data_IF_653877197217
#
_entry.id   IF_653877197217
#
_cell.length_a   1.000
_cell.length_b   1.000
_cell.length_c   1.000
_cell.angle_alpha   90.00
_cell.angle_beta   90.00
_cell.angle_gamma   90.00
#
_symmetry.space_group_name_H-M   'P 1'
#
loop_
_entity.id
_entity.type
_entity.pdbx_description
1 polymer ?
#
# COMPACT_ATOMS: atom_id res chain seq x y z
N UNK A 1 -25.73 18.13 -21.50
CA UNK A 1 -24.72 17.02 -21.59
C UNK A 1 -23.47 17.74 -20.77
N UNK A 2 -23.08 17.54 -18.72
CA UNK A 2 -22.48 17.55 -18.68
C UNK A 2 -20.72 17.17 -19.22
N UNK A 3 -19.91 18.28 -19.34
CA UNK A 3 -18.46 17.99 -20.04
C UNK A 3 -17.84 16.93 -18.68
N UNK A 4 -17.36 15.67 -19.02
CA UNK A 4 -16.83 15.35 -17.78
C UNK A 4 -15.11 16.43 -17.19
N UNK A 5 -15.42 16.16 -16.18
CA UNK A 5 -14.41 17.10 -15.51
C UNK A 5 -13.13 16.38 -15.75
N UNK A 6 -11.88 17.24 -15.48
CA UNK A 6 -10.69 17.02 -16.33
C UNK A 6 -10.15 16.83 -14.75
N UNK A 7 -8.77 16.22 -15.15
CA UNK A 7 -8.02 15.44 -13.84
C UNK A 7 -7.45 16.25 -12.73
N UNK A 8 -7.15 17.63 -13.43
CA UNK A 8 -6.52 18.80 -12.29
C UNK A 8 -8.03 19.05 -11.43
N UNK A 9 -9.28 19.28 -12.01
CA UNK A 9 -10.56 19.37 -10.95
C UNK A 9 -10.74 18.40 -10.03
N UNK A 10 -10.60 16.65 -10.53
CA UNK A 10 -11.03 15.92 -9.98
C UNK A 10 -9.49 15.94 -8.92
N UNK A 11 -7.97 15.78 -9.11
CA UNK A 11 -7.58 16.27 -7.86
C UNK A 11 -7.88 17.10 -6.60
N UNK A 12 -8.02 18.20 -7.07
CA UNK A 12 -8.47 19.54 -6.53
C UNK A 12 -9.63 19.04 -5.71
N UNK A 13 -10.64 18.77 -6.63
CA UNK A 13 -12.13 17.67 -5.27
C UNK A 13 -11.42 16.31 -4.31
N UNK A 14 -10.81 16.08 -4.80
CA UNK A 14 -10.08 15.11 -3.90
C UNK A 14 -9.00 15.73 -2.81
N UNK A 15 -8.24 16.88 -3.03
CA UNK A 15 -7.61 17.44 -2.13
C UNK A 15 -8.52 17.90 -1.01
N UNK A 16 -9.75 18.68 -1.70
CA UNK A 16 -10.69 18.86 -0.65
C UNK A 16 -11.70 18.47 0.33
N UNK A 17 -11.84 16.85 -0.43
CA UNK A 17 -12.30 15.73 0.27
C UNK A 17 -11.12 15.38 1.43
N UNK A 18 -9.90 15.14 1.57
CA UNK A 18 -9.06 14.71 2.06
C UNK A 18 -8.86 15.88 3.49
N UNK A 19 -8.73 17.05 3.50
CA UNK A 19 -9.30 18.03 3.96
C UNK A 19 -10.89 17.82 4.87
N UNK A 20 -11.52 17.75 3.81
CA UNK A 20 -12.66 16.95 5.23
C UNK A 20 -12.71 16.13 6.10
N UNK A 21 -11.91 14.71 5.77
CA UNK A 21 -12.17 13.81 6.57
C UNK A 21 -11.09 14.06 7.91
N UNK A 22 -9.87 15.16 7.69
CA UNK A 22 -9.17 15.13 8.47
C UNK A 22 -10.01 16.40 9.69
N UNK A 23 -10.95 17.21 9.26
CA UNK A 23 -11.95 17.80 9.97
C UNK A 23 -12.64 16.97 10.59
N UNK A 24 -13.09 16.02 10.31
CA UNK A 24 -14.17 15.33 11.03
C UNK A 24 -14.51 13.71 10.23
N UNK A 25 -13.41 12.97 11.15
CA UNK A 25 -13.50 11.37 10.46
C UNK A 25 -14.69 10.74 10.21
N UNK A 26 -15.66 11.27 10.32
CA UNK A 26 -16.94 10.68 9.78
C UNK A 26 -17.59 10.35 8.76
N UNK A 27 -16.79 11.32 8.08
CA UNK A 27 -16.83 11.14 6.11
C UNK A 27 -15.29 9.88 5.51
N UNK A 28 -14.80 10.01 6.12
CA UNK A 28 -13.59 8.41 5.65
C UNK A 28 -14.21 7.46 5.10
N UNK A 29 -15.36 6.30 5.42
CA UNK A 29 -16.44 5.46 4.99
C UNK A 29 -16.40 6.39 3.52
N UNK A 30 -17.69 7.27 3.16
CA UNK A 30 -18.03 7.99 2.16
C UNK A 30 -16.79 8.11 1.14
N UNK A 31 -15.94 8.83 1.28
CA UNK A 31 -14.99 9.55 0.51
C UNK A 31 -13.67 8.04 0.05
N UNK A 32 -13.67 6.81 0.98
CA UNK A 32 -12.71 5.35 0.57
C UNK A 32 -14.17 5.02 -0.56
N UNK A 33 -15.61 4.56 -0.48
CA UNK A 33 -16.30 4.43 -1.32
C UNK A 33 -15.96 5.09 -2.19
N UNK A 34 -15.99 6.57 -2.43
CA UNK A 34 -16.09 6.98 -3.40
C UNK A 34 -14.83 6.67 -4.53
N UNK A 35 -13.49 6.91 -3.83
CA UNK A 35 -12.42 6.78 -4.40
C UNK A 35 -11.83 5.48 -4.61
N UNK A 36 -12.90 4.09 -4.44
CA UNK A 36 -12.11 2.79 -5.07
C UNK A 36 -12.48 2.57 -6.21
N UNK A 37 -13.84 3.35 -6.96
CA UNK A 37 -13.74 2.72 -8.75
C UNK A 37 -12.61 3.80 -8.63
N UNK A 38 -12.46 5.11 -8.65
CA UNK A 38 -11.47 5.69 -9.34
C UNK A 38 -10.11 5.29 -9.52
N UNK A 39 -9.23 4.30 -8.00
CA UNK A 39 -8.16 3.86 -8.48
C UNK A 39 -7.91 2.66 -8.89
N UNK A 40 -9.50 1.99 -9.21
CA UNK A 40 -9.22 0.35 -9.64
C UNK A 40 -8.57 0.48 -11.21
N UNK A 41 -7.35 -0.49 -11.31
CA UNK A 41 -6.31 -0.10 -12.39
C UNK A 41 -7.39 -0.90 -13.88
N UNK A 42 -8.39 -1.78 -13.36
CA UNK A 42 -9.19 -2.40 -14.77
C UNK A 42 -10.00 -1.46 -15.05
N UNK A 43 -9.88 -0.43 -14.66
CA UNK A 43 -11.12 0.67 -14.97
C UNK A 43 -12.88 -0.01 -15.49
N UNK A 44 -13.64 0.95 -15.77
CA UNK A 44 -14.70 0.83 -16.87
C UNK A 44 -14.34 0.74 -17.88
N UNK A 45 -13.48 -0.35 -18.32
CA UNK A 45 -13.40 -0.58 -19.66
C UNK A 45 -13.40 0.93 -20.97
N UNK A 46 -12.68 2.07 -20.42
CA UNK A 46 -12.87 3.28 -21.26
C UNK A 46 -11.72 3.54 -21.58
N UNK A 47 -11.68 2.81 -22.96
CA UNK A 47 -10.16 3.04 -24.17
C UNK A 47 -9.49 4.42 -24.17
N UNK A 48 -10.34 5.00 -23.70
CA UNK A 48 -9.93 6.89 -23.77
C UNK A 48 -9.68 7.54 -22.65
N UNK A 49 -9.29 7.21 -21.44
CA UNK A 49 -8.45 7.87 -20.52
C UNK A 49 -6.90 7.54 -21.02
N UNK A 50 -5.97 8.98 -20.96
CA UNK A 50 -4.65 9.02 -21.11
C UNK A 50 -4.22 8.29 -19.66
N UNK A 51 -2.98 7.61 -20.04
CA UNK A 51 -2.39 6.37 -19.00
C UNK A 51 -1.80 7.36 -18.07
N UNK A 52 -1.42 8.83 -18.42
CA UNK A 52 -0.85 9.82 -17.03
C UNK A 52 -2.06 10.28 -16.05
N UNK A 53 -3.29 10.72 -16.60
CA UNK A 53 -4.01 10.85 -15.92
C UNK A 53 -4.58 9.77 -14.74
N UNK A 54 -4.76 8.73 -15.46
CA UNK A 54 -5.28 7.79 -14.30
C UNK A 54 -3.97 7.54 -13.30
N UNK A 55 -2.38 7.71 -13.97
CA UNK A 55 -1.51 7.30 -12.97
C UNK A 55 -1.44 8.45 -11.64
N UNK A 56 -1.99 9.33 -12.02
CA UNK A 56 -2.52 10.50 -10.84
C UNK A 56 -2.99 10.59 -10.26
N UNK A 57 -4.27 10.12 -10.18
CA UNK A 57 -5.40 9.32 -9.46
C UNK A 57 -5.44 8.39 -8.81
N UNK A 58 -4.42 6.93 -9.03
CA UNK A 58 -4.03 6.22 -8.56
C UNK A 58 -3.21 6.38 -7.32
N UNK A 59 -2.21 7.48 -7.84
CA UNK A 59 -1.36 7.74 -6.74
C UNK A 59 -1.92 8.29 -5.11
N UNK A 60 -2.57 9.40 -5.60
CA UNK A 60 -3.34 10.40 -5.10
C UNK A 60 -4.42 9.25 -3.66
N UNK A 61 -4.87 8.40 -4.39
CA UNK A 61 -5.88 7.44 -3.50
C UNK A 61 -4.84 6.02 -2.87
N UNK A 62 -3.95 5.56 -3.23
CA UNK A 62 -2.84 5.03 -2.47
C UNK A 62 -2.58 5.72 -1.69
N UNK A 63 -2.05 7.13 -1.70
CA UNK A 63 -2.02 7.50 -0.61
C UNK A 63 -2.77 8.20 0.50
N UNK A 64 -3.64 8.21 -0.08
CA UNK A 64 -4.95 8.61 0.89
C UNK A 64 -5.02 7.36 1.63
N UNK A 65 -5.40 6.50 1.32
CA UNK A 65 -5.76 4.82 1.94
C UNK A 65 -4.18 4.55 2.60
N UNK A 66 -3.11 4.84 2.61
CA UNK A 66 -1.89 4.44 3.29
C UNK A 66 -1.90 5.68 4.46
N UNK A 67 -2.32 7.35 4.63
CA UNK A 67 -2.53 7.95 5.63
C UNK A 67 -3.87 7.44 6.41
N UNK A 68 -5.21 7.27 5.74
CA UNK A 68 -6.23 6.72 6.75
C UNK A 68 -6.03 5.75 7.59
N UNK A 69 -5.01 4.51 7.17
CA UNK A 69 -5.31 3.38 7.50
C UNK A 69 -3.83 4.21 9.46
N UNK A 70 -2.99 4.72 8.72
CA UNK A 70 -2.02 5.49 9.46
C UNK A 70 -2.27 6.17 10.76
N UNK A 71 -3.45 7.06 10.20
CA UNK A 71 -4.21 7.86 11.27
C UNK A 71 -4.47 7.12 12.42
N UNK A 72 -4.16 8.25 13.49
CA UNK A 72 -4.83 7.95 14.95
C UNK A 72 -6.18 8.62 14.91
N UNK A 73 -6.59 9.02 13.95
CA UNK A 73 -7.96 9.99 14.65
C UNK A 73 -9.65 8.62 13.87
N UNK A 74 -8.82 7.69 13.35
CA UNK A 74 -10.08 6.79 12.96
C UNK A 74 -10.10 6.03 13.84
N UNK A 75 -11.32 5.43 15.05
CA UNK A 75 -11.91 4.26 16.42
C UNK A 75 -10.90 2.95 15.43
N UNK A 76 -10.69 2.11 16.45
CA UNK A 76 -10.15 0.48 15.42
C UNK A 76 -11.33 -0.08 15.15
N UNK A 77 -12.61 0.14 15.64
CA UNK A 77 -13.98 -0.47 14.77
C UNK A 77 -14.16 -0.11 13.74
N UNK A 78 -14.01 1.34 13.31
CA UNK A 78 -14.18 1.83 12.53
C UNK A 78 -13.03 1.20 11.00
N UNK A 79 -11.88 1.55 11.24
CA UNK A 79 -10.37 0.85 10.25
C UNK A 79 -10.96 -0.66 10.56
N UNK A 80 -11.42 -1.53 11.29
CA UNK A 80 -11.90 -3.30 11.34
C UNK A 80 -12.70 -3.15 9.82
N UNK A 81 -13.66 -2.35 10.08
CA UNK A 81 -14.76 -2.42 8.88
C UNK A 81 -13.93 -1.48 7.27
N UNK A 82 -13.67 -0.83 7.74
CA UNK A 82 -13.26 0.08 6.20
C UNK A 82 -11.52 -0.63 5.90
N UNK A 83 -10.96 -1.38 6.63
CA UNK A 83 -10.07 -2.47 5.73
C UNK A 83 -10.26 -3.72 5.14
N UNK A 84 -11.42 -4.49 4.88
CA UNK A 84 -11.96 -5.20 4.58
C UNK A 84 -12.33 -4.54 3.19
N UNK A 85 -13.01 -3.49 2.69
CA UNK A 85 -13.31 -2.84 1.87
C UNK A 85 -12.59 -2.62 1.04
N UNK A 86 -11.28 -2.06 1.47
CA UNK A 86 -9.87 -1.79 0.19
C UNK A 86 -9.09 -2.54 -0.21
N UNK A 87 -9.47 -3.94 0.40
CA UNK A 87 -8.39 -5.43 0.73
C UNK A 87 -8.60 -5.38 -1.73
N UNK A 88 -9.48 -5.43 -2.20
CA UNK A 88 -9.77 -5.91 -3.53
C UNK A 88 -9.42 -4.89 -4.65
N UNK A 89 -9.22 -3.62 -3.70
CA UNK A 89 -8.47 -2.36 -4.50
C UNK A 89 -7.08 -2.57 -4.64
N UNK A 90 -6.66 -2.70 -3.35
CA UNK A 90 -4.69 -2.81 -2.96
C UNK A 90 -4.36 -3.88 -4.11
N UNK A 91 -5.28 -5.30 -3.63
CA UNK A 91 -4.60 -6.26 -4.95
C UNK A 91 -4.70 -6.09 -6.23
N UNK A 92 -5.96 -5.26 -6.23
CA UNK A 92 -5.96 -5.33 -8.10
C UNK A 92 -4.93 -4.19 -8.58
N UNK A 93 -4.58 -3.04 -7.55
CA UNK A 93 -3.23 -2.22 -8.18
C UNK A 93 -1.82 -3.20 -8.33
N UNK A 94 -1.80 -4.15 -7.05
CA UNK A 94 -0.88 -5.25 -7.20
C UNK A 94 -0.48 -6.04 -8.45
N UNK A 95 -1.22 -6.43 -8.68
CA UNK A 95 -1.81 -6.72 -9.69
C UNK A 95 -1.32 -6.61 -11.24
N UNK A 96 -1.24 -5.09 -11.40
CA UNK A 96 -0.86 -4.45 -12.31
C UNK A 96 0.25 -4.68 -12.45
N UNK A 97 1.11 -5.37 -13.40
CA UNK A 97 2.56 -5.01 -13.72
C UNK A 97 2.95 -3.53 -14.13
N UNK A 98 2.64 -2.61 -14.49
CA UNK A 98 2.77 -1.59 -14.73
C UNK A 98 2.87 -0.72 -14.01
N UNK A 99 2.21 -0.49 -12.70
CA UNK A 99 1.99 0.19 -11.77
C UNK A 99 2.96 0.97 -11.48
N UNK A 100 2.82 2.11 -11.25
CA UNK A 100 3.73 2.87 -10.75
C UNK A 100 4.51 2.62 -9.22
N UNK A 101 5.78 3.05 -9.35
CA UNK A 101 6.46 2.47 -7.95
C UNK A 101 5.54 3.12 -6.77
N UNK A 102 5.43 4.57 -6.77
CA UNK A 102 4.84 5.32 -5.48
C UNK A 102 3.63 4.90 -5.23
N UNK A 103 2.51 4.23 -5.94
CA UNK A 103 1.69 3.65 -5.91
C UNK A 103 1.81 2.10 -5.07
N UNK A 104 2.93 1.58 -5.81
CA UNK A 104 3.10 0.22 -4.75
C UNK A 104 3.76 0.91 -4.03
N UNK A 105 4.74 1.50 -3.02
CA UNK A 105 4.90 2.23 -1.87
C UNK A 105 3.69 2.00 -0.71
N UNK A 106 2.57 3.18 -1.45
CA UNK A 106 1.79 3.54 -0.68
C UNK A 106 0.68 2.55 -0.67
N UNK A 107 0.86 1.38 -0.81
CA UNK A 107 -0.40 -0.12 -0.84
C UNK A 107 0.31 -0.92 -0.21
N UNK A 108 2.18 -0.78 -0.03
CA UNK A 108 2.52 -1.47 0.90
C UNK A 108 2.76 -1.18 2.00
N UNK A 109 2.62 -0.06 2.47
CA UNK A 109 2.41 0.81 3.78
C UNK A 109 0.78 0.46 4.25
N UNK A 110 -0.07 0.95 3.39
CA UNK A 110 -1.45 0.60 3.32
C UNK A 110 -1.88 -1.20 3.78
N UNK A 111 -1.32 -1.85 3.46
CA UNK A 111 -1.24 -3.74 3.92
C UNK A 111 -0.24 -3.68 5.17
N UNK A 112 0.60 -3.40 5.40
CA UNK A 112 1.46 -3.36 6.93
C UNK A 112 0.25 -2.77 7.73
N UNK A 113 -0.24 -1.88 7.41
CA UNK A 113 -1.62 -1.34 8.64
C UNK A 113 -2.39 -2.13 8.30
N UNK A 114 -3.27 -2.41 7.55
CA UNK A 114 -4.31 -3.36 7.66
C UNK A 114 -4.09 -4.68 7.75
N UNK A 115 -3.28 -5.20 7.77
CA UNK A 115 -2.62 -6.85 8.25
C UNK A 115 -3.36 -7.36 9.55
N UNK A 116 -3.15 -6.36 10.58
CA UNK A 116 -3.40 -7.07 12.13
C UNK A 116 -4.43 -6.74 11.80
N UNK A 117 -5.89 -5.37 11.44
CA UNK A 117 -6.78 -5.59 11.95
C UNK A 117 -7.64 -6.63 11.11
N UNK A 118 -7.09 -7.06 9.78
CA UNK A 118 -7.86 -7.90 9.57
C UNK A 118 -7.67 -9.63 9.81
N UNK A 119 -6.62 -9.67 10.15
CA UNK A 119 -5.57 -11.13 10.90
C UNK A 119 -6.74 -11.00 12.60
N UNK A 120 -7.05 -9.89 13.25
CA UNK A 120 -8.04 -9.86 14.48
C UNK A 120 -9.47 -10.45 13.82
N UNK A 121 -9.87 -9.29 12.67
CA UNK A 121 -10.73 -9.95 12.24
C UNK A 121 -11.46 -11.02 11.93
N UNK A 122 -10.69 -11.72 10.95
CA UNK A 122 -10.91 -13.79 10.85
C UNK A 122 -10.82 -14.33 11.54
N UNK A 123 -10.11 -14.12 13.68
CA UNK A 123 -10.17 -14.78 14.27
C UNK A 123 -12.01 -15.14 15.08
N UNK A 124 -12.28 -13.42 14.76
CA UNK A 124 -13.51 -13.16 15.37
C UNK A 124 -14.71 -13.69 13.99
N UNK A 125 -14.32 -14.07 13.15
CA UNK A 125 -15.31 -14.31 12.09
C UNK A 125 -14.47 -15.30 11.12
N UNK A 126 -14.57 -16.30 11.73
CA UNK A 126 -13.63 -17.60 10.84
C UNK A 126 -14.62 -18.05 9.59
N UNK A 127 -15.54 -17.63 9.57
CA UNK A 127 -16.65 -17.80 7.78
C UNK A 127 -15.87 -17.01 6.75
N UNK A 128 -15.33 -15.83 7.03
CA UNK A 128 -14.62 -14.74 6.08
C UNK A 128 -13.36 -15.49 5.26
N UNK A 129 -13.48 -16.26 4.53
CA UNK A 129 -12.59 -17.14 3.60
C UNK A 129 -12.09 -15.99 2.74
N UNK A 130 -12.93 -15.26 2.36
CA UNK A 130 -12.62 -14.16 0.91
C UNK A 130 -11.49 -13.54 1.18
N UNK A 131 -12.20 -12.70 2.33
CA UNK A 131 -11.33 -11.34 3.37
C UNK A 131 -10.23 -11.66 3.45
N UNK A 132 -9.86 -12.88 4.16
CA UNK A 132 -8.13 -13.94 4.12
C UNK A 132 -7.91 -14.13 3.03
N UNK A 133 -7.79 -14.51 1.97
CA UNK A 133 -7.66 -15.15 0.62
C UNK A 133 -7.16 -14.08 0.20
N UNK A 134 -7.64 -12.72 -0.15
CA UNK A 134 -7.29 -10.94 -0.34
C UNK A 134 -6.27 -10.42 0.16
N UNK A 135 -5.96 -10.67 1.39
CA UNK A 135 -5.16 -10.18 2.30
C UNK A 135 -3.66 -11.15 1.96
N UNK A 136 -3.99 -12.99 2.44
CA UNK A 136 -2.81 -13.45 1.62
C UNK A 136 -2.07 -13.51 0.10
N UNK A 137 -3.23 -13.05 -0.66
CA UNK A 137 -2.45 -12.78 -1.85
C UNK A 137 -2.16 -11.65 -2.39
N UNK A 138 -2.17 -10.69 -1.23
CA UNK A 138 -1.32 -9.12 -1.08
C UNK A 138 -0.02 -9.30 -0.84
N UNK A 139 0.18 -10.36 0.06
CA UNK A 139 1.28 -10.59 1.20
C UNK A 139 1.80 -11.56 0.07
N UNK A 140 1.47 -12.33 -0.54
CA UNK A 140 2.32 -12.87 -1.90
C UNK A 140 3.27 -11.74 -2.67
N UNK A 141 2.02 -10.98 -3.23
CA UNK A 141 2.10 -10.24 -4.27
C UNK A 141 3.49 -9.55 -3.95
N UNK A 142 3.58 -8.84 -3.03
CA UNK A 142 4.38 -7.87 -1.96
C UNK A 142 5.72 -8.75 -2.37
N UNK A 143 5.78 -9.69 -1.43
CA UNK A 143 6.78 -10.63 -1.56
C UNK A 143 7.55 -10.76 -2.85
N UNK A 144 6.95 -11.61 -3.77
CA UNK A 144 7.37 -11.49 -5.23
C UNK A 144 7.60 -9.74 -5.82
N UNK A 145 7.16 -8.89 -5.52
CA UNK A 145 7.64 -7.61 -5.86
C UNK A 145 9.06 -7.50 -5.38
N UNK A 146 9.05 -7.73 -4.04
CA UNK A 146 10.48 -7.78 -2.92
C UNK A 146 11.58 -8.59 -4.13
N UNK A 147 11.00 -9.84 -3.93
CA UNK A 147 12.25 -10.58 -4.57
C UNK A 147 12.89 -10.62 -6.43
N UNK A 148 11.73 -9.84 -6.71
CA UNK A 148 12.03 -9.73 -8.22
C UNK A 148 12.56 -8.38 -8.27
N UNK A 149 12.39 -7.26 -7.64
CA UNK A 149 13.37 -6.26 -6.97
C UNK A 149 14.53 -6.43 -6.97
N UNK A 150 15.39 -7.87 -7.96
CA UNK A 150 16.71 -7.79 -7.40
C UNK A 150 17.06 -6.33 -7.63
N UNK A 151 18.59 -6.12 -7.17
CA UNK A 151 19.17 -4.91 -7.14
C UNK A 151 19.81 -4.98 -8.45
N UNK A 152 19.76 -3.78 -8.80
CA UNK A 152 20.03 -3.40 -10.25
C UNK A 152 19.16 -2.93 -11.53
N UNK A 153 18.15 -2.37 -11.18
CA UNK A 153 17.55 -1.86 -12.83
C UNK A 153 17.20 -0.09 -12.31
N UNK A 154 18.16 0.08 -12.82
CA UNK A 154 18.51 1.75 -12.96
C UNK A 154 19.20 2.50 -12.33
N UNK A 155 19.38 2.63 -11.13
CA UNK A 155 20.22 3.86 -10.10
C UNK A 155 21.88 3.52 -10.53
N UNK A 156 22.33 4.70 -11.74
CA UNK A 156 23.85 4.38 -11.72
C UNK A 156 24.29 4.36 -10.08
N UNK A 157 24.05 4.59 -9.33
CA UNK A 157 24.63 4.51 -7.72
C UNK A 157 24.20 3.60 -6.40
N UNK A 158 23.29 2.90 -7.05
CA UNK A 158 22.82 1.41 -6.54
C UNK A 158 24.15 0.64 -6.26
N UNK A 159 24.44 0.81 -5.00
CA UNK A 159 25.51 -0.46 -4.97
C UNK A 159 25.11 -1.63 -3.75
N UNK A 160 25.40 -2.96 -4.76
CA UNK A 160 25.21 -4.23 -4.51
C UNK A 160 26.32 -4.93 -4.01
N UNK A 161 25.84 -6.09 -3.05
CA UNK A 161 26.59 -7.05 -2.70
C UNK A 161 27.57 -7.47 -4.11
N UNK A 162 27.32 -8.16 -5.29
CA UNK A 162 27.42 -8.15 -6.01
C UNK A 162 29.18 -7.51 -6.60
N UNK A 163 28.82 -6.12 -6.41
CA UNK A 163 30.19 -5.45 -6.93
C UNK A 163 31.53 -5.68 -5.91
N UNK A 164 31.07 -6.33 -4.61
CA UNK A 164 32.12 -6.76 -3.55
C UNK A 164 33.30 -7.56 -4.10
N UNK A 165 33.85 -7.58 -4.47
CA UNK A 165 35.62 -8.31 -4.87
C UNK A 165 35.42 -9.38 -4.07
N UNK A 166 35.39 -10.60 -4.36
CA UNK A 166 35.61 -12.00 -3.62
C UNK A 166 36.72 -11.67 -2.34
N UNK A 167 37.49 -11.46 -2.77
CA UNK A 167 38.63 -11.36 -1.40
C UNK A 167 38.65 -9.87 -0.65
N UNK A 168 37.22 -9.01 -0.51
CA UNK A 168 37.45 -7.96 0.32
C UNK A 168 38.04 -8.00 1.37
N UNK A 169 38.76 -7.37 2.40
CA UNK A 169 39.52 -7.52 3.58
C UNK A 169 38.25 -7.54 4.62
N UNK A 170 37.29 -6.09 4.66
CA UNK A 170 36.84 -5.69 5.80
C UNK A 170 35.20 -5.39 5.15
N UNK A 171 34.80 -6.55 3.78
CA UNK A 171 33.19 -5.96 3.56
C UNK A 171 33.16 -7.92 2.97
N UNK A 172 32.97 -8.46 4.25
CA UNK A 172 32.55 -10.11 3.53
C UNK A 172 30.83 -10.15 3.59
N UNK A 173 30.27 -10.64 2.46
CA UNK A 173 29.61 -10.75 1.95
C UNK A 173 28.49 -11.40 2.58
N UNK A 174 28.87 -12.46 3.14
CA UNK A 174 27.60 -13.61 4.26
C UNK A 174 28.18 -12.71 5.41
N UNK A 175 28.82 -11.50 5.78
CA UNK A 175 28.47 -10.83 6.90
C UNK A 175 27.17 -9.85 7.19
N UNK A 176 27.65 -9.05 5.85
CA UNK A 176 26.72 -7.94 5.81
C UNK A 176 25.11 -8.67 5.20
N UNK A 177 25.25 -10.18 4.12
CA UNK A 177 23.74 -10.96 4.41
C UNK A 177 22.82 -10.53 5.86
N UNK A 178 23.76 -11.13 6.86
CA UNK A 178 23.31 -11.80 7.92
C UNK A 178 22.98 -10.54 9.00
N UNK A 179 23.70 -9.31 8.38
CA UNK A 179 23.45 -7.75 8.97
C UNK A 179 22.10 -7.04 8.35
N UNK A 180 21.76 -7.32 7.40
CA UNK A 180 20.99 -6.64 6.36
C UNK A 180 19.34 -7.67 7.00
N UNK A 181 19.39 -9.03 7.10
CA UNK A 181 18.12 -9.64 7.34
C UNK A 181 18.42 -9.50 8.78
N UNK A 182 19.21 -9.16 9.71
CA UNK A 182 19.14 -9.19 10.85
C UNK A 182 18.47 -7.43 11.18
N UNK A 183 18.88 -6.50 10.45
CA UNK A 183 18.11 -5.29 10.24
C UNK A 183 16.72 -5.54 10.11
N UNK A 184 16.53 -6.08 8.64
CA UNK A 184 15.17 -6.04 8.79
C UNK A 184 13.91 -7.04 9.69
N UNK A 185 14.88 -7.94 9.91
CA UNK A 185 14.29 -8.74 11.15
C UNK A 185 13.54 -7.45 12.44
N UNK A 186 14.46 -6.68 12.63
CA UNK A 186 14.48 -5.80 14.01
C UNK A 186 13.52 -5.02 13.72
N UNK A 187 13.55 -4.24 12.11
CA UNK A 187 12.69 -3.36 11.84
C UNK A 187 11.03 -3.94 11.43
N UNK A 188 10.90 -4.88 11.53
CA UNK A 188 9.87 -5.62 11.61
C UNK A 188 9.26 -6.08 12.80
N UNK A 189 9.78 -6.00 13.77
CA UNK A 189 9.46 -6.66 15.32
C UNK A 189 9.67 -5.00 15.60
N UNK A 190 10.09 -3.94 15.46
CA UNK A 190 9.28 -2.82 15.92
C UNK A 190 7.89 -2.05 15.49
N UNK A 191 7.66 -2.26 14.41
CA UNK A 191 6.91 -2.27 13.81
C UNK A 191 5.97 -3.20 13.85
N UNK A 192 5.59 -4.21 15.05
CA UNK A 192 4.98 -4.84 14.84
C UNK A 192 4.57 -4.35 16.45
N UNK A 193 5.49 -4.60 17.00
CA UNK A 193 5.89 -4.01 18.42
C UNK A 193 4.93 -2.23 18.55
N UNK A 194 5.34 -1.12 17.95
CA UNK A 194 4.42 -0.65 17.49
C UNK A 194 3.08 -0.71 17.29
N UNK A 195 2.95 -1.40 16.60
CA UNK A 195 1.45 -1.99 16.18
C UNK A 195 0.90 -2.80 17.59
N UNK A 196 1.49 -3.30 18.30
CA UNK A 196 1.00 -3.79 19.72
C UNK A 196 0.63 -2.56 20.66
N UNK A 197 1.37 -1.52 20.82
CA UNK A 197 1.15 -0.25 21.76
C UNK A 197 0.81 0.34 21.30
N UNK A 198 -0.17 0.64 20.16
CA UNK A 198 -1.60 0.87 19.60
C UNK A 198 -2.37 0.35 20.07
N UNK A 199 -2.59 -1.00 20.81
CA UNK A 199 -3.71 -1.94 20.78
C UNK A 199 -3.28 -2.18 22.48
N UNK A 200 -2.75 -1.44 23.07
CA UNK A 200 -3.16 -1.13 25.00
C UNK A 200 -3.44 -0.06 25.20
#
# INVERSE_FOLDING_TARGET
MAAPMSVDQQIKLLEEARRVVLNDPNYYQQIIQGILPLIDPRGKGEPQRDTASKVELQRWGAEFLAETFASPAIPPQQKETLCLTVLEALRSMLDDPNQDNAVVKSVVQTAASIYPLVFRWIINNSYDNQSWERIQAIKTRILQIWDTAAPGRGDPMEVSLGMVPPNHSSLIPRNLEAEASGLLDRMLGIFQESISRCYS
#
